data_IF_868068056824
#
_entry.id   IF_868068056824
#
_cell.length_a   1.000
_cell.length_b   1.000
_cell.length_c   1.000
_cell.angle_alpha   90.00
_cell.angle_beta   90.00
_cell.angle_gamma   90.00
#
_symmetry.space_group_name_H-M   'P 1'
#
loop_
_entity.id
_entity.type
_entity.pdbx_description
1 polymer ?
#
# COMPACT_ATOMS: atom_id res chain seq x y z
N UNK A 1 2.46 6.58 20.35
CA UNK A 1 3.88 6.15 20.54
C UNK A 1 4.25 5.00 18.83
N UNK A 2 5.14 5.30 18.45
CA UNK A 2 5.31 4.78 17.39
C UNK A 2 5.40 3.14 17.35
N UNK A 3 4.61 2.55 16.24
CA UNK A 3 4.13 1.37 16.40
C UNK A 3 5.44 0.28 16.67
N UNK A 4 5.21 -0.92 17.75
CA UNK A 4 6.31 -1.24 18.10
C UNK A 4 6.61 -2.64 17.02
N UNK A 5 5.80 -2.58 15.55
CA UNK A 5 6.30 -3.57 14.96
C UNK A 5 6.47 -3.30 13.36
N UNK A 6 7.01 -1.76 13.17
CA UNK A 6 7.13 -1.35 12.05
C UNK A 6 8.45 -2.10 11.11
N UNK A 7 8.44 -2.52 10.09
CA UNK A 7 9.27 -3.45 9.01
C UNK A 7 10.48 -2.67 9.06
N UNK A 8 10.27 -1.46 8.93
CA UNK A 8 11.80 -1.17 8.81
C UNK A 8 12.39 0.30 9.49
N UNK A 9 12.98 0.84 9.81
CA UNK A 9 13.39 1.73 10.94
C UNK A 9 12.72 3.32 10.04
N UNK A 10 12.34 4.46 11.38
CA UNK A 10 11.98 5.96 10.78
C UNK A 10 12.71 6.68 9.99
N UNK A 11 14.33 6.44 10.31
CA UNK A 11 14.96 6.82 9.32
C UNK A 11 14.70 6.52 7.79
N UNK A 12 14.19 5.30 7.40
CA UNK A 12 14.00 4.64 6.18
C UNK A 12 12.80 5.05 5.42
N UNK A 13 11.77 5.33 6.43
CA UNK A 13 10.40 5.64 6.25
C UNK A 13 10.45 7.16 5.71
N UNK A 14 11.17 8.11 6.20
CA UNK A 14 11.47 9.48 6.19
C UNK A 14 12.04 9.27 5.20
N UNK A 15 13.06 8.95 4.63
CA UNK A 15 13.79 8.89 3.57
C UNK A 15 13.01 8.47 2.02
N UNK A 16 12.23 7.28 2.60
CA UNK A 16 11.30 7.54 1.53
C UNK A 16 9.87 8.17 0.81
N UNK A 17 9.63 9.01 2.26
CA UNK A 17 8.59 9.65 2.08
C UNK A 17 9.02 11.05 1.34
N UNK A 18 10.46 11.23 1.69
CA UNK A 18 11.61 12.42 0.99
C UNK A 18 11.64 12.51 -0.44
N UNK A 19 12.05 11.10 -0.73
CA UNK A 19 11.97 10.60 -2.20
C UNK A 19 10.53 11.01 -2.77
N UNK A 20 9.69 10.08 -2.85
CA UNK A 20 8.09 10.31 -2.96
C UNK A 20 7.98 12.33 -3.21
N UNK A 21 8.26 13.35 -2.09
CA UNK A 21 7.25 14.19 -2.24
C UNK A 21 8.66 15.40 -3.26
N UNK A 22 10.13 14.91 -3.54
CA UNK A 22 10.41 15.21 -4.39
C UNK A 22 10.28 14.90 -6.29
N UNK A 23 9.48 13.68 -6.06
CA UNK A 23 8.77 13.25 -7.65
C UNK A 23 7.43 13.94 -7.85
N UNK A 24 6.81 14.15 -6.50
CA UNK A 24 5.63 15.32 -6.85
C UNK A 24 5.75 16.18 -7.11
N UNK A 25 6.90 17.18 -6.32
CA UNK A 25 7.45 18.68 -6.60
C UNK A 25 7.78 18.43 -8.16
N UNK A 26 8.63 17.80 -8.78
CA UNK A 26 8.91 18.03 -10.04
C UNK A 26 8.00 17.60 -11.15
N UNK A 27 6.50 16.91 -10.86
CA UNK A 27 5.22 16.72 -11.41
C UNK A 27 4.22 17.70 -10.77
N UNK A 28 4.87 18.89 -10.37
CA UNK A 28 3.40 19.59 -9.36
C UNK A 28 2.49 19.28 -9.09
N UNK A 29 2.76 17.89 -8.35
CA UNK A 29 1.36 17.10 -7.40
C UNK A 29 1.53 17.85 -6.12
N UNK A 30 0.65 18.21 -5.56
CA UNK A 30 0.09 18.72 -4.53
C UNK A 30 -0.03 17.65 -3.18
N UNK A 31 -0.70 17.04 -4.25
CA UNK A 31 -1.18 15.56 -2.94
C UNK A 31 -1.18 14.14 -3.62
N UNK A 32 -0.74 13.18 -3.53
CA UNK A 32 -0.49 11.69 -3.86
C UNK A 32 -2.11 11.00 -3.27
N UNK A 33 -2.60 10.44 -3.89
CA UNK A 33 -3.07 8.90 -3.62
C UNK A 33 -2.49 7.82 -4.16
N UNK A 34 -2.25 6.79 -3.47
CA UNK A 34 -1.46 5.74 -4.10
C UNK A 34 -1.83 4.55 -3.23
N UNK A 35 -2.80 3.39 -4.39
CA UNK A 35 -3.70 2.61 -4.40
C UNK A 35 -3.19 1.58 -4.64
N UNK A 36 -2.08 0.90 -5.23
CA UNK A 36 -1.17 -0.33 -5.07
C UNK A 36 -0.57 -0.57 -3.57
N UNK A 37 -0.89 -1.74 -3.39
CA UNK A 37 -0.59 -2.13 -2.05
C UNK A 37 0.61 -2.39 -1.73
N UNK A 38 1.91 -2.92 -2.77
CA UNK A 38 3.06 -2.37 -2.39
C UNK A 38 3.70 -1.03 -2.28
N UNK A 39 2.88 0.20 -2.91
CA UNK A 39 3.33 1.22 -2.79
C UNK A 39 2.75 2.15 -1.27
N UNK A 40 1.53 1.37 -1.12
CA UNK A 40 0.82 1.83 0.58
C UNK A 40 1.74 1.18 1.20
N UNK A 41 2.45 -0.19 1.17
CA UNK A 41 3.34 -0.33 2.03
C UNK A 41 4.59 0.09 2.33
N UNK A 42 5.25 0.74 1.06
CA UNK A 42 6.57 1.00 0.68
C UNK A 42 6.06 2.49 1.38
N UNK A 43 5.05 3.38 1.58
CA UNK A 43 4.76 4.74 1.96
C UNK A 43 4.57 4.57 3.55
N UNK A 44 3.62 3.36 3.88
CA UNK A 44 2.98 3.61 5.10
C UNK A 44 3.15 2.46 6.51
N UNK A 45 4.26 1.38 5.59
CA UNK A 45 4.28 -0.01 6.26
C UNK A 45 2.89 -1.15 6.35
N UNK A 46 1.53 -0.60 5.77
CA UNK A 46 0.93 -1.33 5.91
C UNK A 46 0.60 -2.75 4.84
N UNK A 47 0.78 -3.43 5.28
CA UNK A 47 0.75 -4.77 4.91
C UNK A 47 0.02 -5.90 5.32
N UNK A 48 -1.74 -5.67 5.15
CA UNK A 48 -2.91 -5.88 5.10
C UNK A 48 -3.22 -6.59 3.52
N UNK A 49 -3.86 -7.14 3.65
CA UNK A 49 -4.27 -8.40 2.80
C UNK A 49 -6.17 -7.43 1.89
N UNK A 50 -6.54 -7.05 2.03
CA UNK A 50 -7.86 -5.83 1.91
C UNK A 50 -7.79 -5.01 0.72
N UNK A 51 -7.00 -5.85 -0.50
CA UNK A 51 -6.75 -4.56 -1.34
C UNK A 51 -7.91 -4.48 -2.60
N UNK A 52 -8.58 -6.02 -2.27
CA UNK A 52 -10.13 -6.10 -2.71
C UNK A 52 -11.11 -4.64 -2.49
N UNK A 53 -11.00 -4.47 -1.56
CA UNK A 53 -11.50 -2.75 -1.39
C UNK A 53 -10.93 -1.64 -1.79
N UNK A 54 -11.52 -0.75 -1.81
CA UNK A 54 -10.96 0.94 -1.92
C UNK A 54 -10.10 1.11 -0.47
N UNK A 55 -8.86 1.53 -1.09
CA UNK A 55 -7.67 1.69 -0.15
C UNK A 55 -6.35 2.73 -0.85
N UNK A 56 -6.21 3.34 0.55
CA UNK A 56 -4.64 3.85 -0.25
C UNK A 56 -4.10 4.46 0.70
N UNK A 57 -3.00 5.24 0.39
CA UNK A 57 -2.01 5.98 0.97
C UNK A 57 -2.15 7.48 0.80
N UNK A 58 -3.01 8.79 1.51
CA UNK A 58 -2.59 10.19 0.96
C UNK A 58 -1.48 10.43 1.45
N UNK A 59 -0.58 11.11 0.73
CA UNK A 59 0.75 11.78 1.31
C UNK A 59 0.35 13.56 0.58
N UNK A 60 0.71 14.30 1.34
CA UNK A 60 1.20 15.68 0.68
C UNK A 60 2.41 16.20 1.25
N UNK A 61 2.68 17.11 0.79
CA UNK A 61 4.49 18.03 1.19
C UNK A 61 4.30 18.34 2.85
N UNK A 62 2.90 18.57 3.29
CA UNK A 62 3.52 19.15 4.94
C UNK A 62 3.45 17.91 5.90
N UNK A 63 2.81 16.87 5.72
CA UNK A 63 2.59 15.97 7.00
C UNK A 63 2.73 14.47 6.58
N UNK A 64 2.88 13.49 7.29
CA UNK A 64 3.67 12.18 7.37
C UNK A 64 2.26 11.32 6.53
N UNK A 65 1.91 10.56 6.12
CA UNK A 65 1.48 9.91 5.38
C UNK A 65 0.04 9.50 6.05
N UNK A 66 -1.34 9.10 5.10
CA UNK A 66 -2.20 9.08 5.86
C UNK A 66 -2.82 7.14 5.40
N UNK A 67 -3.17 6.29 6.55
CA UNK A 67 -3.51 5.33 5.52
C UNK A 67 -4.84 5.18 5.97
N UNK A 68 -5.88 5.16 4.70
CA UNK A 68 -7.12 5.33 4.34
C UNK A 68 -7.45 4.02 3.55
N UNK A 69 -8.82 3.14 4.31
CA UNK A 69 -9.13 2.49 4.14
C UNK A 69 -10.38 2.12 4.94
N UNK A 70 -11.13 0.38 4.67
CA UNK A 70 -12.46 -0.07 5.44
C UNK A 70 -12.10 0.27 7.00
N UNK A 71 -13.22 0.22 7.91
CA UNK A 71 -13.20 0.55 8.74
C UNK A 71 -12.59 -0.58 9.77
N UNK A 72 -12.72 -1.81 9.32
CA UNK A 72 -12.60 -2.99 9.55
C UNK A 72 -11.21 -3.57 8.95
N UNK A 73 -10.41 -2.91 8.42
CA UNK A 73 -9.17 -3.15 8.22
C UNK A 73 -7.96 -2.17 8.86
N UNK A 74 -8.74 -0.86 9.59
CA UNK A 74 -7.57 -0.10 10.56
C UNK A 74 -7.56 -0.78 11.74
N UNK A 75 -7.85 -2.10 12.04
CA UNK A 75 -6.80 -2.92 13.32
C UNK A 75 -5.95 -3.54 12.44
N UNK A 76 -5.75 -4.02 11.37
CA UNK A 76 -4.62 -4.28 10.66
C UNK A 76 -3.78 -2.89 10.43
N UNK A 77 -4.61 -2.06 9.85
CA UNK A 77 -3.35 -1.08 9.78
C UNK A 77 -2.58 -0.31 11.04
N UNK A 78 -3.52 -0.53 12.26
CA UNK A 78 -2.80 -0.29 13.72
C UNK A 78 -1.98 -1.42 14.07
N UNK A 79 -1.51 -2.36 13.25
CA UNK A 79 -0.20 -3.25 13.68
C UNK A 79 0.81 -3.24 12.63
N UNK A 80 0.93 -2.73 11.76
CA UNK A 80 2.26 -2.42 10.58
C UNK A 80 2.37 -1.26 10.10
N UNK A 81 1.20 -0.15 10.22
CA UNK A 81 1.64 1.03 9.68
C UNK A 81 2.68 1.16 11.18
N UNK A 82 3.77 2.37 10.33
CA UNK A 82 4.38 3.33 11.36
C UNK A 82 4.48 4.70 11.90
N UNK A 83 3.35 5.30 11.20
CA UNK A 83 2.87 5.92 11.65
C UNK A 83 1.57 5.98 12.69
N UNK A 84 1.74 7.28 13.69
CA UNK A 84 0.64 7.41 14.86
C UNK A 84 -0.54 7.10 14.39
N UNK A 85 -1.31 7.14 15.34
CA UNK A 85 -2.82 6.25 15.28
C UNK A 85 -3.50 7.53 14.45
N UNK A 86 -3.54 8.63 14.77
CA UNK A 86 -4.25 9.65 13.75
C UNK A 86 -3.85 9.84 12.22
N UNK A 87 -2.88 8.92 12.40
CA UNK A 87 -2.67 9.08 10.44
C UNK A 87 -3.74 7.42 9.97
N UNK A 88 -4.46 6.87 10.80
CA UNK A 88 -4.89 6.18 10.41
C UNK A 88 -6.57 6.42 10.09
N UNK A 89 -6.98 6.51 9.38
CA UNK A 89 -8.64 6.67 8.70
C UNK A 89 -9.30 5.75 8.04
N UNK A 90 -9.86 5.13 8.34
CA UNK A 90 -11.45 4.30 8.56
C UNK A 90 -12.79 4.72 7.77
N UNK A 91 -13.32 4.29 6.24
CA UNK A 91 -14.47 4.86 6.14
C UNK A 91 -15.54 3.84 6.49
N UNK A 92 -16.68 3.99 6.49
CA UNK A 92 -18.12 3.27 6.88
C UNK A 92 -18.00 1.47 6.13
N UNK A 93 -17.96 0.47 6.48
CA UNK A 93 -18.29 -0.45 6.14
C UNK A 93 -19.80 -0.46 5.31
N UNK A 94 -20.41 0.86 5.18
CA UNK A 94 -22.04 0.59 4.72
C UNK A 94 -21.42 1.08 2.90
N UNK A 95 -20.47 1.45 2.98
CA UNK A 95 -19.99 2.37 1.75
C UNK A 95 -19.22 0.56 1.25
N UNK A 96 -19.02 -0.39 1.82
CA UNK A 96 -18.54 -1.16 0.70
C UNK A 96 -19.24 -2.22 -0.02
N UNK A 97 -19.36 -2.15 -1.12
CA UNK A 97 -20.05 -2.96 -2.40
C UNK A 97 -21.85 -2.15 -2.48
N UNK A 98 -21.86 -0.88 -2.02
CA UNK A 98 -23.46 0.08 -1.65
C UNK A 98 -23.49 0.17 -3.07
N UNK A 99 -24.92 0.00 -3.42
CA UNK A 99 -25.11 0.80 -4.86
C UNK A 99 -25.64 1.87 -5.16
N UNK A 100 -25.82 2.76 -4.18
CA UNK A 100 -25.90 4.22 -4.07
C UNK A 100 -24.85 5.25 -3.54
N UNK A 101 -24.52 4.60 -3.18
CA UNK A 101 -22.74 5.93 -1.84
C UNK A 101 -21.68 4.81 -2.42
N UNK A 102 -20.35 5.55 -2.18
CA UNK A 102 -19.27 5.18 -3.07
C UNK A 102 -18.10 5.45 -1.52
N UNK A 103 -17.34 4.59 -1.75
CA UNK A 103 -16.26 5.00 -0.89
C UNK A 103 -15.52 5.78 -1.00
N UNK A 104 -15.06 6.35 -2.36
CA UNK A 104 -14.65 7.89 -3.03
C UNK A 104 -15.51 9.19 -2.13
N UNK A 105 -16.78 9.36 -2.05
CA UNK A 105 -17.49 10.48 -0.96
C UNK A 105 -16.78 10.39 -0.09
N UNK A 106 -16.46 9.57 0.88
CA UNK A 106 -15.47 9.93 1.99
C UNK A 106 -14.22 10.36 1.92
N UNK A 107 -13.47 9.60 0.82
CA UNK A 107 -12.22 10.32 0.86
C UNK A 107 -12.29 11.41 0.12
N UNK A 108 -13.41 11.98 -0.84
CA UNK A 108 -13.19 13.62 -1.35
C UNK A 108 -13.66 14.15 0.03
N UNK A 109 -14.06 13.80 0.69
CA UNK A 109 -14.83 15.03 1.89
C UNK A 109 -13.42 15.11 2.56
N UNK A 110 -12.65 14.13 2.99
CA UNK A 110 -11.42 13.95 3.82
C UNK A 110 -10.32 14.96 2.66
N UNK A 111 -9.86 14.66 1.87
CA UNK A 111 -9.68 15.55 0.81
C UNK A 111 -9.65 16.98 1.12
N UNK A 112 -10.73 17.52 1.04
CA UNK A 112 -11.35 18.81 1.25
C UNK A 112 -11.18 19.25 2.85
N UNK A 113 -11.27 18.60 3.63
CA UNK A 113 -11.26 19.07 5.37
C UNK A 113 -9.42 18.81 5.39
N UNK A 114 -9.06 18.35 4.24
CA UNK A 114 -6.92 18.86 4.66
C UNK A 114 -6.88 19.83 3.95
N UNK A 115 -8.13 20.71 3.33
CA UNK A 115 -7.56 21.97 2.60
C UNK A 115 -7.09 21.25 1.13
N UNK A 116 -7.71 20.45 0.89
CA UNK A 116 -7.15 19.88 -0.81
C UNK A 116 -8.09 20.08 -1.97
N UNK A 117 -9.27 20.87 -1.45
CA UNK A 117 -10.58 20.90 -2.27
C UNK A 117 -9.99 21.24 -3.77
N UNK A 118 -8.98 22.00 -3.82
CA UNK A 118 -8.67 22.49 -5.44
C UNK A 118 -6.97 22.24 -5.40
N UNK A 119 -6.59 21.27 -5.06
CA UNK A 119 -5.32 20.98 -5.51
C UNK A 119 -5.17 19.65 -6.89
N UNK A 120 -3.87 19.71 -7.24
CA UNK A 120 -3.54 19.09 -8.05
C UNK A 120 -2.73 17.64 -7.22
N UNK A 121 -3.91 16.98 -7.49
CA UNK A 121 -4.03 15.26 -7.00
C UNK A 121 -3.69 14.49 -7.72
N UNK A 122 -2.64 13.39 -7.44
CA UNK A 122 -1.99 12.53 -8.50
C UNK A 122 -2.92 11.33 -7.64
N UNK A 123 -3.08 10.49 -8.92
CA UNK A 123 -3.77 9.19 -8.73
C UNK A 123 -2.88 8.15 -9.45
N UNK A 124 -2.70 6.97 -8.55
CA UNK A 124 -2.42 5.70 -9.84
C UNK A 124 -3.32 4.62 -10.67
N UNK A 125 -3.08 5.83 -11.50
CA UNK A 125 -5.11 5.45 -12.49
C UNK A 125 -4.32 4.26 -12.97
N UNK A 126 -3.62 4.20 -13.22
CA UNK A 126 -3.25 2.90 -14.40
C UNK A 126 -2.63 1.33 -13.42
N UNK A 127 -4.06 0.93 -12.37
CA UNK A 127 -3.67 0.08 -11.49
C UNK A 127 -4.66 -0.73 -11.35
N UNK A 128 -4.89 -1.96 -11.55
CA UNK A 128 -6.08 -3.26 -10.43
C UNK A 128 -7.27 -2.35 -9.02
N UNK A 129 -6.40 -1.56 -8.60
CA UNK A 129 -7.09 -1.07 -7.46
C UNK A 129 -7.91 0.16 -7.39
N UNK A 130 -7.68 0.74 -8.48
CA UNK A 130 -8.52 2.11 -8.95
C UNK A 130 -9.40 2.04 -10.00
N UNK A 131 -10.48 2.00 -10.21
CA UNK A 131 -11.34 1.69 -10.83
C UNK A 131 -12.15 3.11 -11.73
N UNK A 132 -12.73 3.18 -12.79
CA UNK A 132 -13.15 4.00 -13.44
C UNK A 132 -13.91 4.86 -12.74
N UNK A 133 -14.94 4.26 -11.83
CA UNK A 133 -16.35 4.42 -11.03
C UNK A 133 -15.65 5.18 -9.72
N UNK A 134 -14.62 4.61 -9.21
CA UNK A 134 -14.10 5.61 -8.24
C UNK A 134 -13.65 7.37 -8.71
N UNK A 135 -12.60 7.20 -9.73
CA UNK A 135 -12.23 8.24 -10.38
C UNK A 135 -13.68 9.28 -10.65
N UNK A 136 -14.45 8.55 -11.14
CA UNK A 136 -16.38 9.67 -11.59
C UNK A 136 -16.61 10.00 -10.59
N UNK A 137 -16.35 9.71 -9.34
CA UNK A 137 -16.91 9.71 -8.13
C UNK A 137 -15.95 10.65 -7.28
N UNK A 138 -14.45 10.78 -7.79
CA UNK A 138 -13.94 11.82 -7.17
C UNK A 138 -14.11 12.72 -7.73
N UNK A 139 -14.41 13.24 -9.15
CA UNK A 139 -14.33 14.17 -10.04
C UNK A 139 -15.72 15.12 -9.63
N UNK A 140 -16.67 14.07 -9.16
CA UNK A 140 -18.10 14.77 -8.92
C UNK A 140 -18.14 15.48 -7.53
N UNK A 141 -17.25 14.72 -6.60
CA UNK A 141 -17.45 15.28 -5.50
C UNK A 141 -16.46 16.05 -5.15
N UNK A 142 -15.47 16.08 -6.29
CA UNK A 142 -14.43 17.36 -6.28
C UNK A 142 -13.87 18.16 -7.41
N UNK A 143 -14.99 19.20 -8.14
CA UNK A 143 -14.96 19.18 -9.11
C UNK A 143 -14.19 20.56 -9.47
N UNK A 144 -13.18 21.14 -8.61
CA UNK A 144 -12.32 22.42 -8.37
C UNK A 144 -10.91 21.49 -8.30
N UNK A 145 -10.64 20.24 -7.78
CA UNK A 145 -9.15 19.37 -7.93
C UNK A 145 -9.09 19.28 -9.27
N UNK A 146 -7.71 19.00 -9.37
CA UNK A 146 -7.04 18.76 -10.87
C UNK A 146 -6.37 17.39 -10.44
N UNK A 147 -7.58 15.94 -11.23
CA UNK A 147 -6.68 14.88 -11.15
C UNK A 147 -5.92 14.74 -12.33
N UNK A 148 -4.39 13.78 -11.28
CA UNK A 148 -3.76 13.58 -12.41
C UNK A 148 -3.60 12.20 -12.46
N UNK A 149 -2.55 11.68 -13.63
CA UNK A 149 -2.15 10.55 -13.46
C UNK A 149 -0.87 10.05 -12.85
N UNK A 150 -0.47 9.68 -11.64
CA UNK A 150 0.52 9.56 -10.98
C UNK A 150 1.62 8.10 -11.07
N UNK A 151 0.82 7.11 -11.95
CA UNK A 151 1.21 5.64 -12.60
C UNK A 151 2.46 5.74 -12.20
N UNK A 152 3.28 4.61 -11.79
CA UNK A 152 4.32 4.41 -11.36
C UNK A 152 5.12 5.45 -10.84
N UNK A 153 4.67 6.58 -10.40
CA UNK A 153 5.19 7.91 -9.80
C UNK A 153 6.32 7.22 -8.54
N UNK A 154 5.80 6.23 -7.46
CA UNK A 154 6.07 5.55 -6.10
C UNK A 154 6.74 4.59 -6.79
N UNK A 155 6.68 3.58 -7.79
CA UNK A 155 7.05 2.15 -8.18
C UNK A 155 8.73 3.06 -8.84
N UNK A 156 9.14 4.29 -9.10
CA UNK A 156 10.67 4.50 -9.58
C UNK A 156 11.27 4.91 -8.86
N UNK A 157 10.19 5.32 -7.34
CA UNK A 157 11.46 5.27 -5.93
C UNK A 157 11.60 4.11 -5.21
N UNK A 158 10.71 3.05 -5.38
CA UNK A 158 11.15 1.98 -5.04
C UNK A 158 11.65 1.08 -5.63
N UNK A 159 12.30 1.74 -7.44
CA UNK A 159 13.29 0.73 -7.61
C UNK A 159 14.78 0.72 -7.34
N UNK A 160 14.95 2.00 -6.72
CA UNK A 160 16.28 1.46 -5.75
C UNK A 160 16.19 1.89 -4.65
N UNK A 161 17.22 0.47 -4.16
CA UNK A 161 16.98 -0.50 -2.98
C UNK A 161 17.65 -0.08 -1.96
N UNK A 162 16.90 0.63 -0.35
CA UNK A 162 18.13 0.96 0.62
C UNK A 162 19.06 -0.94 0.93
N UNK A 163 19.83 -0.36 1.87
CA UNK A 163 20.54 -0.99 2.45
C UNK A 163 20.12 -2.29 3.22
N UNK A 164 19.21 -1.40 3.62
CA UNK A 164 18.06 -2.14 4.70
C UNK A 164 16.96 -2.97 3.98
N UNK A 165 16.61 -2.78 2.70
CA UNK A 165 15.44 -3.51 2.38
C UNK A 165 16.47 -4.65 1.37
N UNK A 166 17.85 -4.33 0.79
CA UNK A 166 18.48 -5.34 0.66
C UNK A 166 18.92 -6.14 1.20
N UNK A 167 19.39 -6.09 2.74
CA UNK A 167 19.09 -7.05 3.73
C UNK A 167 17.75 -7.62 4.14
N UNK A 168 17.04 -6.82 3.74
CA UNK A 168 15.40 -8.18 3.62
C UNK A 168 15.28 -8.85 2.20
N UNK A 169 15.74 -8.39 1.64
CA UNK A 169 15.72 -9.48 -0.02
C UNK A 169 16.50 -10.29 0.16
N UNK A 170 17.99 -10.32 0.58
CA UNK A 170 18.63 -11.21 0.72
C UNK A 170 18.38 -12.44 1.61
N UNK A 171 17.72 -11.94 3.00
CA UNK A 171 16.80 -12.81 3.88
C UNK A 171 15.58 -13.44 3.38
N UNK A 172 15.07 -12.84 2.67
CA UNK A 172 14.20 -13.36 2.32
C UNK A 172 14.48 -14.90 0.88
N UNK A 173 15.18 -14.22 0.18
CA UNK A 173 16.23 -15.33 -1.02
C UNK A 173 17.00 -16.00 0.06
N UNK A 174 17.26 -16.03 0.92
CA UNK A 174 17.96 -17.45 1.22
C UNK A 174 16.51 -18.67 2.00
N UNK A 175 15.59 -17.91 2.29
CA UNK A 175 14.28 -18.65 2.80
C UNK A 175 13.85 -19.62 1.22
N UNK A 176 13.74 -18.35 0.31
CA UNK A 176 13.38 -19.29 -0.79
C UNK A 176 14.37 -20.34 -1.76
N UNK A 177 15.61 -20.00 -1.32
CA UNK A 177 16.11 -20.98 -1.57
C UNK A 177 16.42 -22.44 -0.96
N UNK A 178 15.93 -22.44 -0.11
CA UNK A 178 15.59 -23.25 0.93
C UNK A 178 14.56 -24.24 0.36
N UNK A 179 13.51 -23.52 0.03
CA UNK A 179 12.12 -23.77 0.08
C UNK A 179 12.04 -24.81 -1.51
N UNK A 180 13.47 -24.53 -2.37
CA UNK A 180 13.24 -24.60 -4.03
C UNK A 180 14.13 -26.00 -3.75
N UNK A 181 15.43 -25.82 -2.62
CA UNK A 181 16.02 -27.43 -2.54
C UNK A 181 15.08 -28.03 -2.34
N UNK A 182 14.55 -27.81 -1.11
CA UNK A 182 13.95 -28.71 -0.17
C UNK A 182 12.57 -29.44 -1.46
N UNK A 183 11.78 -28.84 -2.13
CA UNK A 183 11.25 -29.17 -3.21
C UNK A 183 11.72 -30.24 -4.01
N UNK A 184 12.47 -29.72 -4.69
CA UNK A 184 13.79 -30.42 -5.06
C UNK A 184 13.90 -32.01 -5.11
N UNK A 185 14.44 -31.96 -3.62
CA UNK A 185 14.90 -33.56 -3.13
C UNK A 185 13.36 -33.90 -2.95
N UNK A 186 12.33 -33.67 -2.52
CA UNK A 186 10.99 -34.32 -2.76
C UNK A 186 10.69 -34.88 -3.56
N UNK A 187 10.66 -34.16 -4.82
CA UNK A 187 10.01 -34.54 -6.02
C UNK A 187 10.48 -35.76 -6.51
N UNK A 188 9.76 -36.61 -6.50
CA UNK A 188 10.24 -38.47 -6.96
C UNK A 188 9.46 -38.50 -7.40
N UNK A 189 9.49 -39.28 -8.51
CA UNK A 189 8.54 -40.32 -9.12
C UNK A 189 7.41 -41.02 -8.53
N UNK A 190 6.26 -40.76 -8.23
CA UNK A 190 5.26 -41.61 -7.80
C UNK A 190 5.06 -40.91 -6.87
N UNK A 191 5.06 -39.81 -6.19
CA UNK A 191 4.67 -38.28 -5.52
C UNK A 191 3.95 -38.33 -6.04
N UNK A 192 2.33 -37.77 -4.69
CA UNK A 192 1.36 -37.23 -5.24
C UNK A 192 1.54 -35.79 -5.26
N UNK A 193 1.12 -35.17 -6.47
CA UNK A 193 0.91 -33.63 -6.40
C UNK A 193 0.03 -32.83 -4.75
N UNK A 194 -0.41 -32.98 -4.33
CA UNK A 194 -0.82 -33.02 -3.20
C UNK A 194 0.17 -33.14 -2.03
N UNK A 195 0.69 -33.90 -1.85
CA UNK A 195 1.76 -34.52 -0.71
C UNK A 195 2.98 -33.65 -0.68
N UNK A 196 3.48 -33.37 -1.97
CA UNK A 196 4.59 -32.19 -2.52
C UNK A 196 4.11 -30.98 -2.07
N UNK A 197 2.88 -30.48 -2.63
CA UNK A 197 2.84 -29.46 -2.54
C UNK A 197 2.96 -29.15 -0.67
N UNK A 198 1.94 -30.00 0.35
CA UNK A 198 1.95 -29.82 1.69
C UNK A 198 3.07 -29.89 1.80
N UNK A 199 4.07 -30.53 1.91
CA UNK A 199 5.29 -30.52 2.09
C UNK A 199 6.15 -28.91 2.03
N UNK A 200 6.02 -28.63 0.89
CA UNK A 200 6.84 -27.22 0.27
C UNK A 200 6.00 -26.22 1.15
N UNK A 201 4.45 -26.46 1.63
CA UNK A 201 3.96 -25.08 2.06
C UNK A 201 4.71 -25.72 3.88
N UNK A 202 4.28 -26.67 4.17
CA UNK A 202 4.61 -26.95 5.43
C UNK A 202 6.30 -26.50 5.64
N UNK A 203 7.35 -26.47 5.05
CA UNK A 203 8.83 -25.88 4.98
C UNK A 203 8.76 -24.22 4.60
N UNK A 204 7.68 -24.17 4.55
CA UNK A 204 8.09 -22.03 3.99
C UNK A 204 7.81 -21.63 5.28
N UNK A 205 6.52 -22.53 6.12
CA UNK A 205 6.21 -22.11 7.76
C UNK A 205 6.98 -22.26 8.73
N UNK A 206 7.53 -23.36 8.57
CA UNK A 206 8.27 -24.02 9.82
C UNK A 206 10.01 -24.17 9.37
N UNK A 207 10.16 -23.46 8.58
CA UNK A 207 11.43 -23.22 7.99
C UNK A 207 11.93 -24.83 7.53
N UNK A 208 13.32 -24.85 6.84
CA UNK A 208 13.96 -26.44 6.49
C UNK A 208 15.60 -25.98 7.43
#
# INVERSE_FOLDING_TARGET
MPLQNAAFSKSEYDRRIAKTRAAMEAEGIDVLFATDPSNQAWLTGYDGWSFYVHQGAILDHGTYPIWWGRMQDTAGARRTVWMEEDRIAGYSEYLVQNPHEHPMEDLAKRLIDLGHGSARIGIEMDNYYYSAKAHAVLNEHMPNANFVDATALVNWQRAEKSDEAIAFIRKAASISEKIVRFALEKAEPGIRKNELVGDIVQSAFYGT
#
